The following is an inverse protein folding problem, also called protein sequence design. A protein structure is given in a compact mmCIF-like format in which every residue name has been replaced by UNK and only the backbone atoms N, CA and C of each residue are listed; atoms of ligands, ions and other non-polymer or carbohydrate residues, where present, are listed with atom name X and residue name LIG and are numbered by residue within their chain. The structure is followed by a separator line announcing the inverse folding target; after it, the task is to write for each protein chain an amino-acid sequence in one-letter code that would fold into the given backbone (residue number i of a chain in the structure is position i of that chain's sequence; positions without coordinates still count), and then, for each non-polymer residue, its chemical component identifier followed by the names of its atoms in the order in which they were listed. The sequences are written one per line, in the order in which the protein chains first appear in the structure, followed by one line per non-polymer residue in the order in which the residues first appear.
data_IF_337104467323
#
_entry.id   IF_337104467323
#
_cell.length_a   1.000
_cell.length_b   1.000
_cell.length_c   1.000
_cell.angle_alpha   90.00
_cell.angle_beta   90.00
_cell.angle_gamma   90.00
#
_symmetry.space_group_name_H-M   'P 1'
#
loop_
_entity.id
_entity.type
_entity.pdbx_description
1 polymer ?
#
# COMPACT_ATOMS: atom_id res chain seq x y z
N UNK A 1 -6.86 -31.49 0.74
CA UNK A 1 -6.74 -29.89 0.76
C UNK A 1 -6.36 -29.28 -0.48
N UNK A 2 -6.42 -27.94 -0.62
CA UNK A 2 -5.82 -27.56 -1.77
C UNK A 2 -4.36 -26.96 -1.65
N UNK A 3 -4.14 -26.78 -2.65
CA UNK A 3 -2.18 -26.89 -2.80
C UNK A 3 -1.64 -25.35 -3.52
N UNK A 4 -0.60 -24.75 -3.49
CA UNK A 4 -0.37 -24.04 -3.79
C UNK A 4 0.46 -24.21 -5.32
N UNK A 5 -0.19 -23.11 -6.22
CA UNK A 5 0.19 -23.46 -8.02
C UNK A 5 1.09 -22.14 -8.46
N UNK A 6 0.93 -21.11 -7.66
CA UNK A 6 1.94 -20.15 -8.32
C UNK A 6 2.36 -19.38 -7.24
N UNK A 7 4.03 -19.08 -6.76
CA UNK A 7 4.14 -17.89 -5.92
C UNK A 7 4.66 -16.74 -7.00
N UNK A 8 4.60 -15.61 -6.81
CA UNK A 8 5.33 -14.54 -6.59
C UNK A 8 5.35 -13.46 -5.56
N UNK A 9 6.94 -13.10 -5.81
CA UNK A 9 7.20 -12.06 -4.55
C UNK A 9 8.68 -11.23 -5.35
N UNK A 10 7.99 -10.21 -5.35
CA UNK A 10 9.34 -8.94 -5.41
C UNK A 10 9.61 -8.58 -4.29
N UNK A 11 11.19 -8.02 -4.40
CA UNK A 11 11.74 -7.30 -3.42
C UNK A 11 11.85 -5.50 -3.71
N UNK A 12 11.45 -5.49 -2.42
CA UNK A 12 11.10 -3.94 -2.17
C UNK A 12 12.52 -3.09 -1.67
N UNK A 13 13.13 -2.41 -2.49
CA UNK A 13 14.27 -1.70 -1.80
C UNK A 13 13.84 -0.23 -1.07
N UNK A 14 14.83 0.78 -0.87
CA UNK A 14 14.31 2.07 -0.62
C UNK A 14 13.74 3.36 -1.37
N UNK A 15 14.15 2.43 -2.29
CA UNK A 15 13.64 3.32 -4.15
C UNK A 15 12.36 2.97 -4.41
N UNK A 16 12.06 1.70 -3.96
CA UNK A 16 10.86 1.07 -4.59
C UNK A 16 11.16 -0.44 -5.11
N UNK A 17 10.46 -0.98 -6.33
CA UNK A 17 10.42 -2.23 -6.31
C UNK A 17 11.52 -2.39 -7.11
N UNK A 18 12.64 -3.48 -6.76
CA UNK A 18 13.99 -3.67 -7.45
C UNK A 18 13.68 -4.91 -8.44
N UNK A 19 14.62 -5.51 -9.15
CA UNK A 19 14.69 -5.99 -10.09
C UNK A 19 14.68 -7.66 -10.03
N UNK A 20 14.71 -8.12 -8.42
CA UNK A 20 14.84 -9.39 -8.01
C UNK A 20 13.22 -9.20 -7.84
N UNK A 21 13.51 -10.91 -8.18
CA UNK A 21 11.91 -11.22 -8.19
C UNK A 21 11.86 -12.54 -7.75
N UNK A 22 11.37 -13.37 -7.07
CA UNK A 22 10.83 -14.95 -7.05
C UNK A 22 9.71 -15.32 -7.84
N UNK A 23 9.59 -16.00 -8.86
CA UNK A 23 8.19 -16.33 -9.53
C UNK A 23 8.34 -17.95 -9.34
N UNK A 24 7.18 -18.31 -10.05
CA UNK A 24 7.36 -20.31 -9.97
C UNK A 24 5.83 -21.04 -9.93
N UNK A 25 5.84 -21.37 -11.05
CA UNK A 25 4.28 -22.31 -11.25
C UNK A 25 4.58 -23.62 -10.46
N UNK A 26 3.53 -24.05 -9.96
CA UNK A 26 4.16 -25.64 -9.12
C UNK A 26 2.83 -26.03 -9.85
N UNK A 27 3.28 -27.64 -9.48
CA UNK A 27 2.43 -28.61 -9.80
C UNK A 27 1.98 -29.13 -8.79
N UNK A 28 0.39 -28.98 -8.63
CA UNK A 28 -0.60 -29.25 -7.18
C UNK A 28 -0.17 -30.78 -7.13
N UNK A 29 0.08 -31.28 -7.56
CA UNK A 29 -0.05 -33.18 -7.73
C UNK A 29 -1.48 -33.62 -7.28
N UNK A 30 -2.22 -32.89 -7.37
CA UNK A 30 -3.91 -32.95 -7.84
C UNK A 30 -4.80 -31.96 -8.95
N UNK A 31 -5.92 -32.73 -9.05
CA UNK A 31 -6.68 -31.81 -10.19
C UNK A 31 -7.47 -31.14 -9.55
N UNK A 32 -7.03 -29.55 -10.15
CA UNK A 32 -7.85 -28.92 -9.91
C UNK A 32 -9.33 -28.46 -9.83
N UNK A 33 -10.01 -27.98 -9.80
CA UNK A 33 -11.71 -27.70 -9.80
C UNK A 33 -11.95 -26.88 -11.01
N UNK A 34 -13.12 -26.95 -11.88
CA UNK A 34 -13.32 -26.02 -12.98
C UNK A 34 -13.71 -24.71 -12.23
N UNK A 35 -14.17 -24.66 -11.20
CA UNK A 35 -14.62 -23.59 -10.45
C UNK A 35 -13.15 -22.25 -10.21
N UNK A 36 -12.33 -23.04 -9.69
CA UNK A 36 -11.08 -22.65 -9.26
C UNK A 36 -10.31 -22.19 -10.44
N UNK A 37 -10.06 -23.02 -11.58
CA UNK A 37 -9.72 -22.37 -13.15
C UNK A 37 -10.37 -21.31 -13.43
N UNK A 38 -11.94 -21.31 -13.25
CA UNK A 38 -12.04 -19.92 -13.54
C UNK A 38 -11.86 -18.85 -13.04
N UNK A 39 -11.23 -18.65 -11.65
CA UNK A 39 -10.66 -17.95 -11.32
C UNK A 39 -9.37 -17.18 -11.56
N UNK A 40 -8.73 -17.96 -11.25
CA UNK A 40 -7.02 -17.70 -11.92
C UNK A 40 -6.66 -17.99 -13.34
N UNK A 41 -7.70 -18.85 -14.31
CA UNK A 41 -7.06 -19.20 -15.09
C UNK A 41 -5.87 -19.88 -15.45
N UNK A 42 -4.97 -20.58 -14.93
CA UNK A 42 -4.39 -20.95 -14.63
C UNK A 42 -4.99 -22.97 -14.72
N UNK A 43 -4.22 -23.57 -16.10
CA UNK A 43 -5.47 -24.98 -16.35
C UNK A 43 -4.12 -26.03 -15.90
N UNK A 44 -5.27 -27.23 -15.04
CA UNK A 44 -4.17 -28.32 -15.16
C UNK A 44 -3.08 -28.82 -15.86
N UNK A 45 -3.35 -29.08 -16.98
CA UNK A 45 -2.94 -28.95 -18.44
C UNK A 45 -1.20 -28.17 -18.63
N UNK A 46 -1.47 -27.24 -18.14
CA UNK A 46 -0.59 -26.41 -17.92
C UNK A 46 0.78 -25.94 -16.58
N UNK A 47 0.02 -26.64 -15.63
CA UNK A 47 0.82 -27.26 -14.43
C UNK A 47 1.60 -28.67 -14.87
N UNK A 48 1.11 -29.32 -16.10
CA UNK A 48 1.91 -30.50 -15.69
C UNK A 48 3.47 -30.34 -16.16
N UNK A 49 4.50 -31.05 -15.42
CA UNK A 49 5.99 -30.82 -15.10
C UNK A 49 6.61 -29.42 -15.10
N UNK A 50 5.09 -28.33 -14.39
CA UNK A 50 6.22 -27.99 -13.80
C UNK A 50 6.90 -28.19 -12.10
N UNK A 51 7.67 -27.56 -11.61
CA UNK A 51 8.55 -28.16 -10.03
C UNK A 51 7.25 -28.22 -9.32
N UNK A 52 7.52 -28.88 -8.18
CA UNK A 52 6.58 -29.17 -7.44
C UNK A 52 6.68 -28.39 -6.12
N UNK A 53 6.17 -28.12 -4.97
CA UNK A 53 6.38 -27.57 -4.22
C UNK A 53 8.17 -27.59 -3.26
N UNK A 54 8.18 -29.07 -3.23
CA UNK A 54 9.20 -29.73 -2.33
C UNK A 54 10.78 -28.69 -3.34
N UNK A 55 10.87 -29.51 -4.93
CA UNK A 55 11.67 -28.81 -5.92
C UNK A 55 11.99 -27.26 -5.17
N UNK A 56 11.27 -26.37 -4.95
CA UNK A 56 11.87 -24.83 -4.83
C UNK A 56 11.85 -24.39 -3.75
N UNK A 57 10.95 -25.67 -2.34
CA UNK A 57 10.99 -24.69 -1.06
C UNK A 57 12.54 -24.19 -0.48
N UNK A 58 13.82 -24.52 -0.93
CA UNK A 58 14.60 -24.39 -0.49
C UNK A 58 14.79 -23.34 -1.60
N UNK A 59 14.94 -22.93 -2.50
CA UNK A 59 15.10 -21.60 -3.24
C UNK A 59 13.75 -20.28 -2.86
N UNK A 60 12.66 -21.07 -2.15
CA UNK A 60 12.00 -19.91 -2.19
C UNK A 60 12.35 -19.53 -0.19
N UNK A 61 12.53 -20.16 0.69
CA UNK A 61 13.60 -19.99 2.08
C UNK A 61 14.31 -19.57 1.43
N UNK A 62 15.55 -19.49 0.57
CA UNK A 62 16.49 -18.91 0.45
C UNK A 62 16.02 -16.98 -0.05
N UNK A 63 15.07 -16.68 -0.76
CA UNK A 63 15.05 -15.53 -1.05
C UNK A 63 14.10 -15.21 -0.19
N UNK A 64 13.41 -15.49 0.91
CA UNK A 64 12.69 -14.37 2.03
C UNK A 64 13.13 -14.83 3.39
N UNK A 65 14.45 -15.63 3.29
CA UNK A 65 15.06 -15.45 5.25
C UNK A 65 14.91 -14.41 4.81
N UNK A 66 15.02 -13.76 6.62
CA UNK A 66 15.03 -12.32 7.27
C UNK A 66 14.56 -11.45 6.58
N UNK A 67 13.94 -11.78 5.47
CA UNK A 67 12.88 -10.69 4.92
C UNK A 67 11.90 -10.13 5.81
N UNK A 68 11.85 -9.07 5.51
CA UNK A 68 10.33 -8.47 5.83
C UNK A 68 9.29 -8.57 4.81
N UNK A 69 8.00 -9.78 5.39
CA UNK A 69 7.16 -9.97 4.36
C UNK A 69 5.71 -9.01 4.04
N UNK A 70 5.34 -8.67 3.39
CA UNK A 70 4.31 -8.02 2.59
C UNK A 70 3.30 -8.66 2.51
N UNK A 71 2.46 -8.89 2.80
CA UNK A 71 1.16 -9.75 2.16
C UNK A 71 -0.12 -9.35 2.34
N UNK A 72 -1.05 -9.40 1.46
CA UNK A 72 -2.67 -8.64 1.40
C UNK A 72 -3.35 -9.83 2.01
N UNK A 73 -3.76 -9.52 3.20
CA UNK A 73 -4.47 -10.90 3.81
C UNK A 73 -3.99 -12.19 4.39
N UNK A 74 -2.52 -12.24 4.55
CA UNK A 74 -1.19 -12.62 5.37
C UNK A 74 -1.66 -13.59 6.08
N UNK A 75 -2.64 -14.40 6.19
CA UNK A 75 -3.04 -15.31 7.39
C UNK A 75 -3.29 -16.14 6.19
N UNK A 76 -4.15 -15.87 4.87
CA UNK A 76 -4.45 -16.79 4.09
C UNK A 76 -3.36 -17.66 3.06
N UNK A 77 -2.52 -17.07 2.99
CA UNK A 77 -1.08 -17.52 2.35
C UNK A 77 -0.02 -17.97 3.08
N UNK A 78 -0.22 -17.38 4.72
CA UNK A 78 0.86 -18.10 5.66
C UNK A 78 0.90 -19.06 5.94
N UNK A 79 -0.79 -19.77 5.88
CA UNK A 79 -1.66 -20.99 6.14
C UNK A 79 -1.35 -22.07 5.30
N UNK A 80 -1.24 -21.59 3.73
CA UNK A 80 -0.94 -22.13 2.62
C UNK A 80 0.53 -22.95 2.91
N UNK A 81 1.65 -21.54 2.46
CA UNK A 81 3.13 -22.05 2.89
C UNK A 81 3.68 -22.78 4.24
N UNK A 82 2.83 -22.59 5.36
CA UNK A 82 3.33 -23.73 6.50
C UNK A 82 2.84 -24.90 6.43
N UNK A 83 1.95 -25.38 5.41
CA UNK A 83 1.33 -26.48 5.16
C UNK A 83 2.21 -26.89 4.65
N UNK A 84 2.40 -26.26 3.31
CA UNK A 84 3.73 -27.04 2.16
C UNK A 84 5.07 -27.14 2.88
N UNK A 85 5.03 -26.44 3.69
CA UNK A 85 6.79 -26.55 4.60
C UNK A 85 6.68 -27.71 5.85
N UNK A 86 5.01 -27.47 6.83
CA UNK A 86 5.08 -28.63 7.13
C UNK A 86 5.55 -30.27 6.67
N UNK A 87 4.27 -30.14 5.52
CA UNK A 87 5.08 -31.38 4.47
C UNK A 87 6.03 -32.19 4.85
N UNK A 88 7.07 -30.83 4.40
CA UNK A 88 8.36 -31.61 3.87
C UNK A 88 9.13 -31.38 5.20
N UNK A 89 8.61 -30.73 6.73
CA UNK A 89 9.45 -31.11 7.68
C UNK A 89 10.03 -29.85 7.58
N UNK A 90 9.90 -28.94 6.86
CA UNK A 90 10.67 -27.99 7.01
C UNK A 90 9.82 -26.49 8.40
N UNK A 91 10.85 -25.09 8.90
CA UNK A 91 10.29 -24.32 9.57
C UNK A 91 9.18 -23.78 8.76
N UNK A 92 8.78 -23.04 10.18
CA UNK A 92 7.87 -22.39 9.57
C UNK A 92 7.66 -20.96 8.87
N UNK A 93 7.30 -19.96 8.31
CA UNK A 93 6.92 -18.75 8.16
C UNK A 93 7.54 -17.89 8.87
N UNK A 94 7.02 -18.21 10.18
CA UNK A 94 7.23 -17.25 11.23
C UNK A 94 8.44 -17.63 11.51
N UNK A 95 9.06 -19.03 11.73
CA UNK A 95 10.51 -19.18 12.12
C UNK A 95 11.27 -18.92 10.82
N UNK A 96 11.31 -19.04 9.88
CA UNK A 96 12.02 -18.66 8.43
C UNK A 96 12.37 -17.04 8.88
N UNK A 97 11.22 -16.24 9.23
CA UNK A 97 11.45 -14.94 8.50
C UNK A 97 11.25 -13.87 9.59
N UNK A 98 10.72 -14.72 10.84
CA UNK A 98 10.77 -13.96 12.01
C UNK A 98 8.93 -13.25 12.02
N UNK A 99 8.58 -13.64 13.49
CA UNK A 99 7.00 -13.29 13.34
C UNK A 99 6.45 -11.79 13.00
N UNK A 100 6.72 -10.83 13.61
CA UNK A 100 7.51 -9.48 13.45
C UNK A 100 7.65 -9.14 12.41
N UNK A 101 7.98 -9.93 11.71
CA UNK A 101 8.22 -9.42 10.06
C UNK A 101 7.30 -9.60 9.12
N UNK A 102 6.21 -10.42 9.25
CA UNK A 102 5.60 -10.61 8.36
C UNK A 102 3.65 -9.46 8.94
N UNK A 103 3.83 -8.66 7.86
CA UNK A 103 2.97 -7.26 7.70
C UNK A 103 2.04 -7.98 6.76
N UNK A 104 0.40 -7.97 7.56
CA UNK A 104 -0.58 -7.96 6.69
C UNK A 104 -1.15 -6.38 6.15
N UNK A 105 -0.96 -6.18 5.03
CA UNK A 105 -1.26 -4.92 4.26
C UNK A 105 -2.29 -4.43 4.57
N UNK A 106 -3.50 -5.70 4.69
CA UNK A 106 -4.80 -5.25 4.50
C UNK A 106 -5.35 -4.74 5.59
N UNK A 107 -4.63 -5.13 6.76
CA UNK A 107 -4.86 -4.62 8.65
C UNK A 107 -4.19 -2.66 9.04
N UNK A 108 -2.63 -2.59 7.83
CA UNK A 108 -2.41 -1.37 7.34
C UNK A 108 -3.67 -0.38 6.41
N UNK A 109 -4.43 -1.12 5.43
CA UNK A 109 -5.52 -0.53 4.90
C UNK A 109 -6.57 -0.28 5.44
N UNK A 110 -6.92 -1.12 6.50
CA UNK A 110 -8.23 -1.12 7.61
C UNK A 110 -7.51 0.23 8.64
N UNK A 111 -6.60 0.58 8.62
CA UNK A 111 -6.06 1.48 9.78
C UNK A 111 -5.96 2.86 9.00
N UNK A 112 -5.90 2.91 8.01
CA UNK A 112 -5.52 4.02 6.49
C UNK A 112 -7.09 4.32 6.73
N UNK A 113 -7.89 3.47 5.77
CA UNK A 113 -9.19 3.47 5.19
C UNK A 113 -10.69 2.45 6.08
N UNK A 114 -10.92 3.27 7.34
CA UNK A 114 -11.61 2.17 7.93
C UNK A 114 -13.30 2.46 7.49
N UNK A 115 -13.86 1.62 7.73
CA UNK A 115 -15.28 0.86 7.24
C UNK A 115 -15.55 1.02 5.49
N UNK A 116 -14.43 1.06 4.73
CA UNK A 116 -13.93 0.39 3.74
C UNK A 116 -13.50 -0.03 2.92
N UNK A 117 -13.97 -1.23 1.57
CA UNK A 117 -13.72 -1.88 1.29
C UNK A 117 -12.12 -2.02 0.35
N UNK A 118 -11.40 -2.88 1.19
CA UNK A 118 -9.76 -3.24 1.22
C UNK A 118 -9.31 -4.00 0.94
N UNK A 119 -9.95 -4.62 -0.39
CA UNK A 119 -9.11 -5.64 -1.48
C UNK A 119 -8.15 -4.68 -2.47
N UNK A 120 -7.17 -5.49 -2.89
CA UNK A 120 -5.92 -4.99 -3.76
C UNK A 120 -6.40 -4.21 -4.94
N UNK A 121 -7.55 -4.84 -5.49
CA UNK A 121 -7.77 -3.84 -6.42
C UNK A 121 -8.93 -2.61 -6.19
N UNK A 122 -9.67 -2.62 -4.62
CA UNK A 122 -10.42 -1.77 -4.03
C UNK A 122 -8.65 -0.59 -4.02
N UNK A 123 -7.87 -0.85 -3.38
CA UNK A 123 -6.70 -0.34 -2.75
C UNK A 123 -6.03 0.17 -4.64
N UNK A 124 -5.63 -0.48 -5.18
CA UNK A 124 -5.33 0.34 -6.52
C UNK A 124 -5.96 1.47 -7.43
N UNK A 125 -7.16 0.96 -6.93
CA UNK A 125 -8.27 2.40 -8.00
C UNK A 125 -8.69 3.37 -6.83
N UNK A 126 -8.30 3.06 -5.53
CA UNK A 126 -8.43 4.05 -4.68
C UNK A 126 -7.18 4.98 -4.32
N UNK A 127 -5.92 4.60 -4.54
CA UNK A 127 -4.61 5.02 -4.57
C UNK A 127 -4.03 5.34 -5.88
N UNK A 128 -5.12 5.50 -7.02
CA UNK A 128 -4.85 5.46 -8.70
C UNK A 128 -3.41 4.70 -9.16
N UNK A 129 -3.53 3.29 -8.50
CA UNK A 129 -2.53 2.81 -9.25
C UNK A 129 -2.60 2.25 -10.89
N UNK A 130 -1.47 2.21 -11.76
CA UNK A 130 -1.93 1.48 -12.68
C UNK A 130 -2.46 0.24 -13.12
N UNK A 131 -3.39 -0.19 -13.61
CA UNK A 131 -3.77 -1.58 -13.66
C UNK A 131 -4.09 -2.16 -15.05
N UNK A 132 -3.49 -1.37 -15.54
CA UNK A 132 -3.31 -1.78 -16.80
C UNK A 132 -3.08 -3.09 -17.28
N UNK A 133 -2.15 -3.45 -17.19
CA UNK A 133 -1.21 -4.64 -16.93
C UNK A 133 -2.46 -5.92 -16.86
N UNK A 134 -2.77 -5.57 -15.47
CA UNK A 134 -3.36 -6.37 -15.01
C UNK A 134 -4.86 -7.31 -15.48
N UNK A 135 -5.66 -6.00 -16.23
CA UNK A 135 -6.76 -6.40 -17.26
C UNK A 135 -6.53 -6.61 -18.22
N UNK A 136 -5.47 -6.42 -19.07
CA UNK A 136 -4.64 -7.74 -20.15
C UNK A 136 -4.43 -8.71 -20.04
N UNK A 137 -3.68 -8.73 -18.83
CA UNK A 137 -2.52 -10.19 -18.57
C UNK A 137 -3.40 -11.12 -17.81
N UNK A 138 -4.51 -10.89 -16.88
CA UNK A 138 -5.11 -11.40 -15.54
C UNK A 138 -4.63 -11.56 -14.25
N UNK A 139 -5.04 -12.16 -13.90
CA UNK A 139 -4.56 -12.25 -12.40
C UNK A 139 -3.51 -13.21 -12.33
N UNK A 140 -2.06 -12.56 -12.02
CA UNK A 140 -1.06 -13.72 -11.65
C UNK A 140 0.01 -13.04 -10.24
N UNK A 141 0.00 -14.47 -9.90
CA UNK A 141 0.92 -13.42 -8.42
C UNK A 141 1.63 -12.89 -8.48
N UNK A 142 2.90 -12.93 -9.62
CA UNK A 142 4.02 -12.02 -9.54
C UNK A 142 3.57 -10.60 -9.60
N UNK A 143 2.58 -10.37 -10.38
CA UNK A 143 1.93 -9.05 -11.17
C UNK A 143 1.06 -8.63 -9.87
N UNK A 144 0.52 -9.00 -9.15
CA UNK A 144 -0.49 -9.05 -7.95
C UNK A 144 0.65 -8.86 -6.92
N UNK A 145 1.64 -9.09 -6.78
CA UNK A 145 3.05 -9.02 -5.84
C UNK A 145 3.49 -7.23 -6.39
N UNK A 146 3.54 -7.02 -7.66
CA UNK A 146 4.30 -5.96 -8.14
C UNK A 146 2.99 -4.53 -7.95
N UNK A 147 2.10 -4.98 -7.72
CA UNK A 147 0.77 -3.98 -6.90
C UNK A 147 0.67 -3.72 -5.70
N UNK A 148 0.94 -4.72 -5.39
CA UNK A 148 1.17 -4.77 -3.82
C UNK A 148 2.20 -3.89 -3.40
N UNK A 149 3.13 -4.08 -3.90
CA UNK A 149 4.30 -3.30 -3.65
C UNK A 149 4.08 -1.86 -3.79
N UNK A 150 3.12 -0.84 -4.71
CA UNK A 150 3.14 -0.06 -4.86
C UNK A 150 2.41 0.58 -4.27
N UNK A 151 0.97 0.02 -3.49
CA UNK A 151 0.04 -0.16 -2.88
C UNK A 151 1.22 0.29 -1.28
N UNK A 152 1.82 -0.95 -0.85
CA UNK A 152 2.28 -0.41 0.20
C UNK A 152 3.42 0.81 0.36
N UNK A 153 4.10 0.94 -0.73
CA UNK A 153 4.89 2.01 -0.28
C UNK A 153 3.68 3.54 -0.66
N UNK A 154 2.46 3.74 -0.87
CA UNK A 154 1.66 4.51 -0.63
C UNK A 154 1.13 4.52 0.62
N UNK A 155 0.71 3.35 1.48
CA UNK A 155 0.17 3.11 2.80
C UNK A 155 1.31 3.50 3.55
N UNK A 156 2.62 3.09 3.49
CA UNK A 156 3.47 4.21 4.47
C UNK A 156 3.93 4.97 4.26
N UNK A 157 3.71 6.02 3.36
CA UNK A 157 4.01 6.91 3.63
C UNK A 157 2.74 8.17 3.72
N UNK A 158 1.87 7.46 4.05
CA UNK A 158 0.31 7.73 4.51
C UNK A 158 0.98 7.67 6.09
N UNK A 159 1.48 7.01 6.18
CA UNK A 159 1.58 6.63 7.61
C UNK A 159 2.68 7.34 8.75
N UNK A 160 4.07 7.50 7.64
CA UNK A 160 4.54 8.17 8.28
C UNK A 160 4.61 9.63 8.10
N UNK A 161 3.64 10.02 7.67
CA UNK A 161 2.53 11.72 7.86
C UNK A 161 2.33 11.41 8.99
N UNK A 162 0.73 10.41 9.69
CA UNK A 162 0.25 9.88 11.14
C UNK A 162 1.07 10.27 11.95
N UNK A 163 2.66 9.76 11.90
CA UNK A 163 3.32 8.90 13.06
C UNK A 163 4.13 10.17 13.09
N UNK A 164 4.52 11.08 12.38
CA UNK A 164 5.01 12.89 12.46
C UNK A 164 3.80 13.43 13.48
N UNK A 165 2.56 13.48 13.53
CA UNK A 165 1.60 14.12 13.89
C UNK A 165 1.23 13.09 15.19
N UNK A 166 1.41 11.77 15.70
CA UNK A 166 1.54 10.87 16.82
C UNK A 166 2.72 10.42 17.39
N UNK A 167 3.87 11.23 17.18
CA UNK A 167 5.09 10.52 17.73
C UNK A 167 4.60 11.53 19.61
N UNK A 168 4.71 10.82 20.44
CA UNK A 168 5.09 11.06 22.23
C UNK A 168 6.46 11.80 21.71
N UNK A 169 6.36 12.54 22.25
CA UNK A 169 7.50 13.60 22.17
C UNK A 169 8.55 12.90 23.76
N UNK A 170 8.98 12.33 23.57
CA UNK A 170 9.72 11.69 23.93
C UNK A 170 10.83 12.34 25.08
N UNK A 171 9.99 12.71 26.25
CA UNK A 171 10.99 13.93 27.26
C UNK A 171 12.26 13.68 27.73
N UNK A 172 13.23 13.05 26.44
CA UNK A 172 14.42 13.66 26.16
C UNK A 172 14.51 14.42 25.79
N UNK A 173 13.99 15.83 26.15
CA UNK A 173 14.31 17.26 25.65
C UNK A 173 15.69 17.64 25.52
N UNK A 174 16.89 17.24 24.90
CA UNK A 174 18.63 18.10 24.81
C UNK A 174 17.87 19.35 24.59
N UNK A 175 18.22 19.67 25.65
CA UNK A 175 18.42 21.26 25.75
C UNK A 175 18.99 21.94 24.64
N UNK A 176 18.41 22.33 23.41
CA UNK A 176 19.05 22.54 22.87
C UNK A 176 19.30 24.02 22.19
N UNK A 177 19.18 24.89 23.72
CA UNK A 177 19.22 25.97 24.05
C UNK A 177 21.05 26.91 23.33
N UNK A 178 21.43 26.04 23.40
CA UNK A 178 22.81 26.40 22.65
C UNK A 178 23.46 26.07 21.13
N UNK A 179 22.32 25.51 20.70
CA UNK A 179 22.52 24.76 18.97
C UNK A 179 22.33 26.49 17.88
N UNK A 180 23.14 26.76 17.73
CA UNK A 180 22.58 27.47 16.83
C UNK A 180 22.88 26.59 15.70
N UNK A 181 20.91 26.48 15.08
CA UNK A 181 21.09 26.40 13.63
C UNK A 181 21.02 26.96 13.22
N UNK A 182 21.51 26.41 11.33
CA UNK A 182 21.60 27.00 10.43
C UNK A 182 20.29 27.79 9.69
N UNK A 183 19.99 29.10 9.92
CA UNK A 183 18.71 29.54 8.86
C UNK A 183 19.00 29.60 7.59
N UNK A 184 18.25 28.96 6.82
CA UNK A 184 18.74 28.31 5.27
C UNK A 184 17.86 29.54 4.97
N UNK A 185 18.12 30.89 4.37
CA UNK A 185 17.35 31.97 3.91
C UNK A 185 17.44 31.63 2.12
N UNK A 186 16.20 31.71 2.09
CA UNK A 186 15.57 31.45 0.17
C UNK A 186 16.50 32.44 -0.97
N UNK A 187 16.94 32.01 -1.65
CA UNK A 187 17.88 33.05 -2.42
C UNK A 187 17.12 33.89 -3.14
N UNK A 188 17.49 34.38 -3.76
CA UNK A 188 16.40 35.66 -5.03
C UNK A 188 15.69 34.80 -5.95
N UNK A 189 16.42 33.84 -6.65
CA UNK A 189 15.83 32.84 -7.52
C UNK A 189 14.56 31.82 -6.87
N UNK A 190 14.72 31.52 -5.59
CA UNK A 190 13.54 31.36 -4.73
C UNK A 190 12.39 31.45 -4.55
N UNK A 191 12.57 33.18 -4.27
CA UNK A 191 11.67 34.39 -4.12
C UNK A 191 11.19 34.55 -5.33
N UNK A 192 11.77 34.52 -7.07
CA UNK A 192 11.24 34.86 -8.13
C UNK A 192 10.04 33.85 -8.18
N UNK A 193 10.61 32.45 -8.50
CA UNK A 193 9.98 31.15 -8.81
C UNK A 193 8.75 31.41 -7.87
N UNK A 194 9.23 31.47 -6.64
CA UNK A 194 7.34 31.35 -5.50
C UNK A 194 6.73 32.37 -6.12
N UNK A 195 7.06 33.95 -6.08
CA UNK A 195 5.84 35.06 -6.95
C UNK A 195 5.36 34.54 -8.21
N UNK A 196 6.20 33.41 -8.84
CA UNK A 196 5.56 33.23 -10.81
C UNK A 196 4.93 31.90 -9.93
N UNK A 197 5.04 30.92 -9.19
CA UNK A 197 4.03 29.97 -9.02
C UNK A 197 2.73 31.10 -8.30
N UNK A 198 2.64 31.62 -7.39
CA UNK A 198 1.54 32.25 -6.67
C UNK A 198 0.98 32.88 -7.85
N UNK A 199 1.27 33.60 -8.72
CA UNK A 199 0.66 34.54 -10.00
C UNK A 199 -0.05 33.09 -10.76
N UNK A 200 0.42 32.14 -10.71
CA UNK A 200 -0.42 30.98 -11.56
C UNK A 200 -1.60 30.39 -10.35
N UNK A 201 -1.26 30.56 -9.63
CA UNK A 201 -2.51 30.12 -8.66
C UNK A 201 -3.40 31.21 -8.44
N UNK A 202 -3.15 32.45 -8.89
CA UNK A 202 -4.24 33.88 -8.20
C UNK A 202 -4.18 33.80 -9.73
N UNK A 203 -4.38 33.37 -10.46
CA UNK A 203 -4.99 33.37 -12.30
C UNK A 203 -5.89 32.06 -12.14
N UNK A 204 -5.51 30.80 -11.69
CA UNK A 204 -6.11 29.94 -11.65
C UNK A 204 -7.60 29.74 -10.86
N UNK A 205 -7.56 30.37 -9.84
CA UNK A 205 -8.56 30.92 -8.73
C UNK A 205 -9.16 32.01 -8.83
N UNK A 206 -9.02 33.00 -9.98
CA UNK A 206 -9.51 34.23 -10.44
C UNK A 206 -9.94 35.49 -8.79
N UNK A 207 -8.80 35.14 -8.25
CA UNK A 207 -8.89 35.61 -7.28
C UNK A 207 -7.40 35.89 -6.18
N UNK A 208 -7.41 36.36 -5.09
CA UNK A 208 -6.48 36.35 -4.28
C UNK A 208 -6.46 34.56 -3.91
N UNK A 209 -4.77 34.31 -3.59
CA UNK A 209 -4.36 32.86 -3.68
C UNK A 209 -4.88 32.83 -1.56
N UNK A 210 -4.63 31.06 -1.17
CA UNK A 210 -4.81 31.30 -0.12
C UNK A 210 -3.82 32.17 0.77
N UNK A 211 -2.40 32.06 0.54
CA UNK A 211 -1.28 32.69 0.81
C UNK A 211 -1.05 34.27 0.90
N UNK A 212 -2.29 34.94 0.11
CA UNK A 212 -2.48 36.81 0.09
C UNK A 212 -3.27 36.95 1.25
N UNK A 213 -4.07 36.08 1.96
CA UNK A 213 -5.32 36.32 3.01
C UNK A 213 -4.56 36.35 4.12
N UNK A 214 -5.04 37.19 4.94
CA UNK A 214 -4.76 37.53 6.70
C UNK A 214 -5.52 36.24 7.23
N UNK A 215 -5.18 35.80 8.22
CA UNK A 215 -5.87 34.99 9.25
C UNK A 215 -6.76 35.28 9.35
N UNK A 216 -7.47 36.40 9.69
CA UNK A 216 -9.01 36.88 9.95
C UNK A 216 -10.20 36.46 8.31
N UNK A 217 -9.45 36.80 7.19
CA UNK A 217 -10.39 36.67 5.96
C UNK A 217 -9.99 34.99 5.74
N UNK A 218 -8.59 34.53 6.28
CA UNK A 218 -8.56 32.70 6.10
C UNK A 218 -9.83 32.43 6.61
N UNK A 219 -9.98 32.46 7.99
CA UNK A 219 -10.63 32.14 9.06
C UNK A 219 -12.40 31.86 8.76
N UNK A 220 -12.84 33.15 8.36
CA UNK A 220 -14.32 33.86 7.70
C UNK A 220 -14.77 32.77 6.32
N UNK A 221 -13.82 32.88 5.62
CA UNK A 221 -13.94 32.30 4.43
C UNK A 221 -13.84 30.28 4.25
N UNK A 222 -12.93 30.22 5.09
CA UNK A 222 -13.32 28.68 5.70
C UNK A 222 -14.49 27.95 6.60
N UNK A 223 -14.70 29.13 7.38
CA UNK A 223 -16.11 28.84 8.08
C UNK A 223 -17.50 28.99 7.02
N UNK A 224 -17.28 30.08 6.20
CA UNK A 224 -18.34 30.03 5.14
C UNK A 224 -18.46 28.67 4.21
N UNK A 225 -17.73 27.99 3.87
CA UNK A 225 -17.18 27.18 2.99
C UNK A 225 -17.88 26.04 3.98
N UNK A 226 -17.88 26.04 5.39
CA UNK A 226 -17.82 24.51 6.19
C UNK A 226 -20.08 24.52 6.56
N UNK A 227 -19.91 26.13 6.70
CA UNK A 227 -21.72 26.34 7.16
C UNK A 227 -22.10 25.73 5.62
N UNK A 228 -21.64 26.07 4.31
CA UNK A 228 -22.15 25.63 3.29
C UNK A 228 -21.97 24.18 2.82
N UNK A 229 -21.00 23.68 3.34
CA UNK A 229 -21.20 21.89 3.23
C UNK A 229 -22.39 21.20 4.59
N UNK A 230 -21.97 21.65 5.76
CA UNK A 230 -23.20 21.52 6.60
C UNK A 230 -24.83 21.57 6.06
N UNK A 231 -25.03 23.06 5.58
CA UNK A 231 -26.19 22.86 4.94
C UNK A 231 -26.86 22.08 3.49
N UNK A 232 -25.51 21.40 2.60
CA UNK A 232 -25.71 20.31 1.55
C UNK A 232 -26.12 19.42 2.37
N UNK A 233 -25.19 18.67 3.27
CA UNK A 233 -25.96 17.62 4.24
C UNK A 233 -27.25 17.16 5.02
N UNK A 234 -27.48 18.80 5.68
CA UNK A 234 -28.59 18.42 6.18
C UNK A 234 -29.88 18.13 4.92
N UNK A 235 -29.82 19.06 3.74
CA UNK A 235 -30.69 18.87 2.93
C UNK A 235 -30.42 17.47 2.26
N UNK A 236 -29.19 16.58 2.45
CA UNK A 236 -29.25 15.43 1.64
C UNK A 236 -30.20 14.60 2.48
N UNK A 237 -29.87 14.45 4.05
CA UNK A 237 -30.39 14.00 4.62
C UNK A 237 -31.74 14.30 5.00
N UNK A 238 -32.75 15.36 4.67
CA UNK A 238 -33.80 15.60 4.67
C UNK A 238 -34.61 14.94 3.57
N UNK A 239 -33.67 14.90 2.26
CA UNK A 239 -34.20 14.42 1.25
C UNK A 239 -34.38 12.42 1.41
N UNK A 240 -33.34 11.58 2.32
CA UNK A 240 -33.57 10.76 2.40
C UNK A 240 -34.40 10.23 3.81
N UNK A 241 -34.77 11.27 4.47
CA UNK A 241 -35.77 10.88 5.18
C UNK A 241 -37.63 10.76 4.62
N UNK A 242 -37.66 11.21 3.30
CA UNK A 242 -38.89 11.33 2.73
C UNK A 242 -38.85 10.50 1.16
N UNK A 243 -37.93 9.50 1.34
CA UNK A 243 -37.73 8.48 0.39
C UNK A 243 -38.06 7.00 1.13
#
# INVERSE_FOLDING_TARGET
GDRIIEIGCVELGEHGLTDKNFHEYIDPERQMEAEVIRVHKITNEFLVGKPKFADIADKFIEFVQGARLIIHNAQFDIGFLNEELRKLGKPSMEEICGKDNIIDSMELAKAAFPQMHNSLDALCKRLEIDTTRRVKEGHGALLDAELLGQVYLVLKQQQGILEIDAAPVSADVHDISDVELPVIRATEEDLSENERVLEMVRKAAKGPALYDLDEETFNAKRKEEQDALDAKEAKLQDLLKNL
#
